data_IF_097546154417
#
_entry.id   IF_097546154417
#
_cell.length_a   1.000
_cell.length_b   1.000
_cell.length_c   1.000
_cell.angle_alpha   90.00
_cell.angle_beta   90.00
_cell.angle_gamma   90.00
#
_symmetry.space_group_name_H-M   'P 1'
#
loop_
_entity.id
_entity.type
_entity.pdbx_description
1 polymer ?
#
# COMPACT_ATOMS: atom_id res chain seq x y z
N UNK A 1 12.83 13.11 -18.51
CA UNK A 1 13.56 14.18 -19.26
C UNK A 1 14.43 14.99 -18.29
N UNK A 2 15.38 15.68 -18.79
CA UNK A 2 16.21 16.90 -17.83
C UNK A 2 16.49 17.88 -18.80
N UNK A 3 16.29 19.07 -18.06
CA UNK A 3 16.79 20.18 -18.82
C UNK A 3 17.41 21.54 -17.50
N UNK A 4 18.22 22.08 -17.60
CA UNK A 4 18.79 22.88 -16.90
C UNK A 4 19.93 23.57 -17.59
N UNK A 5 19.66 25.20 -16.75
CA UNK A 5 20.21 26.07 -17.07
C UNK A 5 20.59 27.04 -15.89
N UNK A 6 22.27 27.60 -15.99
CA UNK A 6 22.15 28.51 -15.21
C UNK A 6 22.70 30.16 -15.57
N UNK A 7 22.81 30.69 -14.34
CA UNK A 7 23.69 32.31 -14.94
C UNK A 7 24.31 32.82 -13.77
N UNK A 8 25.75 32.99 -13.71
CA UNK A 8 26.54 33.56 -12.73
C UNK A 8 27.53 34.76 -13.06
N UNK A 9 28.24 34.73 -12.08
CA UNK A 9 29.45 35.61 -11.97
C UNK A 9 31.12 34.56 -11.42
N UNK A 10 31.62 35.23 -12.18
CA UNK A 10 32.96 34.68 -11.81
C UNK A 10 34.40 35.88 -12.13
N UNK A 11 34.70 35.19 -10.82
CA UNK A 11 36.30 35.89 -10.48
C UNK A 11 37.45 35.10 -10.60
N UNK A 12 38.33 34.98 -11.67
CA UNK A 12 39.25 34.09 -11.65
C UNK A 12 39.30 33.04 -11.90
N UNK A 13 39.55 31.94 -10.49
CA UNK A 13 39.08 30.64 -10.70
C UNK A 13 37.96 30.33 -10.63
N UNK A 14 37.12 31.61 -9.56
CA UNK A 14 36.13 30.94 -8.60
C UNK A 14 34.94 31.71 -9.20
N UNK A 15 33.92 30.78 -8.97
CA UNK A 15 32.51 31.02 -9.73
C UNK A 15 31.59 31.01 -9.03
N UNK A 16 30.34 32.05 -9.19
CA UNK A 16 29.08 31.72 -8.64
C UNK A 16 27.99 31.45 -9.22
N UNK A 17 27.14 30.64 -9.29
CA UNK A 17 25.98 30.42 -10.73
C UNK A 17 24.58 30.34 -9.79
N UNK A 18 23.53 31.02 -10.12
CA UNK A 18 22.49 30.68 -10.09
C UNK A 18 21.74 29.47 -11.33
N UNK A 19 21.56 28.61 -10.29
CA UNK A 19 21.13 26.99 -11.42
C UNK A 19 19.17 26.85 -11.30
N UNK A 20 19.00 26.48 -12.51
CA UNK A 20 17.52 26.10 -12.65
C UNK A 20 17.73 24.58 -12.86
N UNK A 21 16.74 23.89 -12.53
CA UNK A 21 17.12 22.53 -13.47
C UNK A 21 15.26 22.16 -12.79
N UNK A 22 15.38 21.29 -14.07
CA UNK A 22 13.89 20.48 -14.58
C UNK A 22 14.42 19.04 -14.27
N UNK A 23 14.22 17.77 -13.89
CA UNK A 23 13.84 16.33 -13.82
C UNK A 23 12.85 15.91 -13.94
N UNK A 24 12.28 14.78 -14.39
CA UNK A 24 11.36 14.19 -14.28
C UNK A 24 11.71 12.36 -14.85
N UNK A 25 11.50 11.83 -13.56
CA UNK A 25 11.41 10.18 -13.42
C UNK A 25 10.44 9.49 -13.07
N UNK A 26 9.81 8.89 -14.38
CA UNK A 26 9.09 8.21 -14.56
C UNK A 26 8.90 6.86 -13.83
N UNK A 27 8.12 6.41 -13.39
CA UNK A 27 7.85 5.12 -12.66
C UNK A 27 8.41 3.93 -13.53
N UNK A 28 8.49 2.62 -12.77
CA UNK A 28 8.65 1.84 -13.59
C UNK A 28 7.88 0.53 -12.78
N UNK A 29 6.38 -0.02 -13.62
CA UNK A 29 5.85 -1.25 -13.09
C UNK A 29 6.79 -2.01 -12.99
N UNK A 30 6.64 -3.47 -11.83
CA UNK A 30 7.25 -4.45 -12.40
C UNK A 30 5.93 -5.34 -12.32
N UNK A 31 5.83 -5.71 -13.42
CA UNK A 31 4.62 -7.34 -13.93
C UNK A 31 5.44 -8.20 -13.95
N UNK A 32 5.03 -9.25 -12.86
CA UNK A 32 5.25 -10.63 -13.06
C UNK A 32 4.97 -11.63 -13.68
N UNK A 33 5.16 -10.96 -15.23
CA UNK A 33 4.82 -11.68 -16.53
C UNK A 33 6.47 -11.23 -17.27
N UNK A 34 7.19 -11.96 -17.71
CA UNK A 34 8.87 -11.59 -18.41
C UNK A 34 8.27 -11.09 -19.88
N UNK A 35 7.33 -10.29 -20.15
CA UNK A 35 7.83 -9.70 -21.42
C UNK A 35 7.18 -7.53 -21.05
N UNK A 36 8.53 -7.49 -21.65
CA UNK A 36 8.59 -5.54 -21.54
C UNK A 36 8.16 -5.04 -20.94
N UNK A 37 8.81 -4.57 -20.31
CA UNK A 37 9.01 -3.28 -19.58
C UNK A 37 8.28 -1.96 -20.16
N UNK A 38 6.55 -2.51 -20.05
CA UNK A 38 6.01 -0.79 -20.79
C UNK A 38 5.56 0.29 -19.21
N UNK A 39 5.92 1.62 -19.84
CA UNK A 39 5.80 2.55 -18.87
C UNK A 39 4.31 2.59 -18.85
N UNK A 40 3.91 2.26 -18.01
CA UNK A 40 2.98 2.72 -17.08
C UNK A 40 2.64 3.35 -16.35
N UNK A 41 1.25 4.20 -16.16
CA UNK A 41 0.65 4.91 -15.28
C UNK A 41 0.86 4.27 -13.81
N UNK A 42 1.10 4.17 -12.73
CA UNK A 42 1.70 3.31 -11.58
C UNK A 42 0.18 3.89 -10.85
N UNK A 43 -1.05 3.06 -10.63
CA UNK A 43 -2.12 2.77 -9.41
C UNK A 43 -1.99 2.50 -8.28
N UNK A 44 -2.14 2.94 -7.30
CA UNK A 44 -1.59 2.42 -5.88
C UNK A 44 -2.53 2.28 -5.38
N UNK A 45 -3.81 1.50 -5.03
CA UNK A 45 -4.16 1.27 -3.65
C UNK A 45 -3.74 1.30 -2.20
N UNK A 46 -4.25 2.18 -1.84
CA UNK A 46 -3.93 2.69 -0.21
C UNK A 46 -4.78 1.54 0.74
N UNK A 47 -3.57 0.41 0.71
CA UNK A 47 -4.00 -0.74 1.85
C UNK A 47 -4.05 -0.26 2.64
N UNK A 48 -5.38 -0.29 4.37
CA UNK A 48 -5.72 0.11 5.11
C UNK A 48 -5.28 -1.07 6.21
N UNK A 49 -5.16 -1.06 7.67
CA UNK A 49 -5.40 -2.17 7.80
C UNK A 49 -5.61 -3.38 8.05
N UNK A 50 -6.58 -3.58 7.78
CA UNK A 50 -7.43 -5.43 7.40
C UNK A 50 -6.94 -5.76 5.78
N UNK A 51 -6.50 -5.05 5.08
CA UNK A 51 -6.39 -5.28 3.81
C UNK A 51 -4.96 -5.75 3.75
N UNK A 52 -4.31 -5.43 4.23
CA UNK A 52 -2.70 -5.00 4.55
C UNK A 52 -2.28 -6.70 5.67
N UNK A 53 -3.37 -6.39 6.49
CA UNK A 53 -3.11 -7.67 7.38
C UNK A 53 -3.37 -8.95 6.58
N UNK A 54 -4.15 -9.25 6.02
CA UNK A 54 -4.68 -10.13 4.83
C UNK A 54 -3.28 -10.61 4.12
N UNK A 55 -2.84 -9.82 3.40
CA UNK A 55 -2.01 -9.93 2.18
C UNK A 55 -0.89 -10.37 2.64
N UNK A 56 -0.52 -9.31 4.10
CA UNK A 56 1.11 -10.05 4.91
C UNK A 56 0.58 -10.89 5.47
N UNK A 57 -0.18 -11.30 6.21
CA UNK A 57 -1.01 -12.74 6.87
C UNK A 57 -0.44 -12.56 8.35
N UNK A 58 -0.71 -11.53 8.75
CA UNK A 58 -0.41 -10.85 10.19
C UNK A 58 -1.62 -11.30 10.87
N UNK A 59 -1.97 -12.40 11.17
CA UNK A 59 -2.93 -13.42 12.14
C UNK A 59 -3.68 -12.33 13.53
N UNK A 60 -2.70 -12.06 14.18
CA UNK A 60 -2.97 -11.90 15.28
C UNK A 60 -3.43 -9.97 15.38
N UNK A 61 -2.80 -9.60 13.95
CA UNK A 61 -3.03 -7.85 13.94
C UNK A 61 -4.64 -7.68 13.43
N UNK A 62 -4.95 -8.94 11.88
CA UNK A 62 -6.13 -8.61 11.56
C UNK A 62 -7.26 -9.38 12.47
N UNK A 63 -6.92 -9.85 13.44
CA UNK A 63 -8.07 -10.72 14.06
C UNK A 63 -8.40 -9.34 15.67
N UNK A 64 -7.57 -8.77 15.34
CA UNK A 64 -7.41 -7.51 16.52
C UNK A 64 -8.23 -6.20 15.72
N UNK A 65 -8.08 -5.84 14.84
CA UNK A 65 -8.72 -5.11 13.40
C UNK A 65 -10.49 -5.81 13.07
N UNK A 66 -10.14 -6.40 12.90
CA UNK A 66 -11.51 -7.09 12.95
C UNK A 66 -12.57 -7.34 13.89
N UNK A 67 -12.12 -7.18 15.28
CA UNK A 67 -12.85 -7.21 16.41
C UNK A 67 -13.26 -5.58 17.05
N UNK A 68 -12.67 -4.70 16.19
CA UNK A 68 -12.88 -3.60 16.10
C UNK A 68 -14.34 -2.89 15.37
N UNK A 69 -13.98 -3.61 14.06
CA UNK A 69 -15.04 -3.72 13.00
C UNK A 69 -16.40 -4.11 13.53
N UNK A 70 -17.67 -3.67 13.15
CA UNK A 70 -19.03 -3.56 13.48
C UNK A 70 -19.44 -4.86 12.48
N UNK A 71 -20.35 -5.80 13.12
CA UNK A 71 -20.50 -6.95 12.78
C UNK A 71 -21.70 -6.25 11.59
N UNK A 72 -22.44 -5.39 11.38
CA UNK A 72 -23.10 -4.99 10.20
C UNK A 72 -21.68 -4.91 8.91
N UNK A 73 -21.12 -4.43 8.88
CA UNK A 73 -19.64 -3.98 8.28
C UNK A 73 -19.28 -5.26 7.84
N UNK A 74 -19.08 -6.55 8.28
CA UNK A 74 -18.51 -8.02 8.17
C UNK A 74 -19.52 -8.82 7.48
N UNK A 75 -21.04 -8.20 8.02
CA UNK A 75 -21.74 -8.69 7.12
C UNK A 75 -21.91 -8.40 5.43
N UNK A 76 -21.60 -7.37 5.27
CA UNK A 76 -21.97 -6.63 3.98
C UNK A 76 -20.43 -7.14 3.29
N UNK A 77 -19.67 -7.32 3.94
CA UNK A 77 -18.27 -7.81 3.27
C UNK A 77 -18.23 -9.22 2.79
N UNK A 78 -18.97 -10.13 3.82
CA UNK A 78 -19.27 -11.71 3.38
C UNK A 78 -20.24 -11.65 2.37
N UNK A 79 -21.26 -10.73 2.35
CA UNK A 79 -21.78 -10.59 1.30
C UNK A 79 -21.25 -10.54 -0.17
N UNK A 80 -20.49 -9.65 0.12
CA UNK A 80 -20.31 -9.16 -1.16
C UNK A 80 -18.98 -10.57 -2.07
N UNK A 81 -18.13 -11.02 -0.82
CA UNK A 81 -17.40 -12.49 -1.03
C UNK A 81 -18.61 -13.65 -1.39
N UNK A 82 -19.46 -13.47 -1.01
CA UNK A 82 -20.57 -14.68 -1.38
C UNK A 82 -21.09 -14.55 -2.93
N UNK A 83 -21.15 -13.31 -3.34
CA UNK A 83 -21.67 -12.98 -4.85
C UNK A 83 -20.03 -12.92 -5.76
N UNK A 84 -19.69 -12.35 -5.48
CA UNK A 84 -18.33 -12.19 -6.36
C UNK A 84 -17.64 -13.11 -6.57
N UNK A 85 -17.19 -14.30 -5.20
CA UNK A 85 -16.52 -15.11 -5.41
C UNK A 85 -16.67 -16.01 -4.48
N UNK A 86 -18.11 -16.89 -4.83
CA UNK A 86 -18.11 -18.53 -4.10
C UNK A 86 -17.33 -19.04 -3.63
N UNK A 87 -16.30 -18.98 -4.34
CA UNK A 87 -15.05 -20.30 -4.38
C UNK A 87 -14.18 -19.92 -2.75
N UNK A 88 -14.14 -18.22 -2.75
CA UNK A 88 -13.46 -18.14 -1.74
C UNK A 88 -14.55 -18.08 -0.45
N UNK A 89 -15.85 -17.80 -0.21
CA UNK A 89 -16.91 -18.12 0.46
C UNK A 89 -16.84 -19.49 1.03
N UNK A 90 -16.45 -20.35 0.33
CA UNK A 90 -16.86 -21.56 0.85
C UNK A 90 -15.34 -22.27 1.53
N UNK A 91 -14.32 -21.57 1.75
CA UNK A 91 -13.27 -21.71 2.37
C UNK A 91 -13.17 -20.78 3.47
N UNK A 92 -13.84 -19.90 3.75
CA UNK A 92 -14.00 -18.92 4.86
C UNK A 92 -14.76 -19.59 6.28
N UNK A 93 -14.40 -19.89 7.34
CA UNK A 93 -15.86 -20.25 8.50
C UNK A 93 -16.41 -21.70 7.79
N UNK A 94 -15.25 -22.40 7.20
CA UNK A 94 -16.47 -24.19 7.11
C UNK A 94 -16.74 -24.65 7.86
N UNK A 95 -17.52 -24.89 8.38
CA UNK A 95 -18.11 -25.38 9.36
C UNK A 95 -17.24 -27.04 9.29
N UNK A 96 -16.99 -27.63 10.42
CA UNK A 96 -16.35 -29.01 10.80
C UNK A 96 -17.30 -29.96 10.73
N UNK A 97 -17.25 -31.39 10.74
CA UNK A 97 -17.31 -32.71 11.16
C UNK A 97 -17.09 -32.86 12.89
N UNK A 98 -18.38 -32.74 13.68
CA UNK A 98 -18.01 -33.31 15.40
C UNK A 98 -17.25 -35.14 15.66
N UNK A 99 -17.49 -35.84 14.26
CA UNK A 99 -16.56 -37.03 14.38
C UNK A 99 -16.04 -37.23 13.03
N UNK A 100 -15.00 -37.57 12.61
CA UNK A 100 -14.57 -38.45 11.17
C UNK A 100 -14.91 -39.19 10.60
N UNK A 101 -15.95 -40.25 11.76
CA UNK A 101 -16.09 -41.85 11.16
C UNK A 101 -17.71 -41.34 11.01
N UNK A 102 -18.38 -40.13 11.62
CA UNK A 102 -19.67 -40.28 10.79
C UNK A 102 -19.50 -39.06 9.61
N UNK A 103 -20.17 -39.94 8.43
CA UNK A 103 -20.76 -39.17 7.27
C UNK A 103 -21.35 -37.59 7.62
N UNK A 104 -21.99 -37.37 8.52
CA UNK A 104 -22.85 -36.33 8.32
C UNK A 104 -23.20 -35.61 9.46
N UNK A 105 -22.07 -35.23 10.03
CA UNK A 105 -21.66 -34.75 11.37
C UNK A 105 -20.95 -33.03 11.57
N UNK A 106 -21.36 -32.57 10.54
CA UNK A 106 -21.43 -31.08 10.20
C UNK A 106 -22.34 -30.11 11.33
N UNK A 107 -21.36 -29.09 11.76
CA UNK A 107 -21.97 -28.02 12.44
C UNK A 107 -22.65 -27.15 11.48
N UNK A 108 -23.74 -27.12 12.21
CA UNK A 108 -25.28 -25.82 11.54
C UNK A 108 -25.03 -24.44 12.19
N UNK A 109 -25.23 -23.92 11.36
CA UNK A 109 -24.61 -22.46 12.08
C UNK A 109 -26.19 -21.74 12.86
N UNK A 110 -25.72 -21.29 13.53
CA UNK A 110 -27.16 -20.60 14.38
C UNK A 110 -26.76 -19.60 15.18
N UNK A 111 -27.78 -19.17 15.85
CA UNK A 111 -27.48 -17.63 16.83
C UNK A 111 -26.75 -18.16 18.06
N UNK A 112 -26.64 -19.60 18.75
CA UNK A 112 -26.04 -19.90 20.04
C UNK A 112 -25.53 -20.90 19.93
N UNK A 113 -24.19 -21.36 20.10
CA UNK A 113 -23.93 -22.80 20.03
C UNK A 113 -24.36 -23.89 21.30
N UNK A 114 -25.40 -25.00 20.43
CA UNK A 114 -25.68 -26.00 21.79
C UNK A 114 -25.02 -27.22 21.05
N UNK A 115 -23.76 -27.89 21.33
CA UNK A 115 -23.19 -28.88 21.30
C UNK A 115 -23.63 -30.18 22.21
N UNK A 116 -24.68 -29.63 23.25
CA UNK A 116 -24.82 -30.84 23.74
C UNK A 116 -26.18 -31.44 24.50
N UNK A 117 -27.22 -30.53 23.77
CA UNK A 117 -28.84 -30.47 23.75
C UNK A 117 -29.51 -31.61 23.20
N UNK A 118 -30.99 -32.28 23.95
CA UNK A 118 -31.54 -33.29 22.84
C UNK A 118 -31.98 -32.70 21.37
N UNK A 119 -32.56 -31.52 21.28
CA UNK A 119 -33.18 -30.87 20.51
C UNK A 119 -32.37 -30.15 19.51
N UNK A 120 -31.14 -29.64 19.62
CA UNK A 120 -30.59 -28.51 18.61
C UNK A 120 -29.07 -28.99 18.15
N UNK A 121 -28.62 -30.45 18.18
CA UNK A 121 -27.32 -30.93 17.96
C UNK A 121 -26.88 -30.74 17.32
N UNK A 122 -25.79 -29.97 17.58
CA UNK A 122 -24.76 -29.59 16.81
C UNK A 122 -25.09 -28.34 15.63
N UNK A 123 -25.77 -27.33 16.53
CA UNK A 123 -25.85 -25.88 16.29
C UNK A 123 -24.67 -24.98 16.99
N UNK A 124 -24.36 -24.43 15.70
CA UNK A 124 -22.59 -23.15 16.15
C UNK A 124 -22.81 -21.72 16.14
N UNK A 125 -22.52 -21.40 17.07
CA UNK A 125 -21.94 -19.75 16.76
C UNK A 125 -20.75 -19.29 16.46
N UNK A 126 -20.16 -20.24 16.52
CA UNK A 126 -17.98 -20.01 16.29
C UNK A 126 -18.05 -20.26 14.24
N UNK A 127 -17.51 -19.29 14.02
CA UNK A 127 -17.25 -19.17 12.80
C UNK A 127 -15.92 -20.46 12.23
N UNK A 128 -16.24 -21.38 11.62
CA UNK A 128 -15.18 -22.52 11.52
C UNK A 128 -15.51 -23.90 12.66
N UNK A 129 -16.94 -23.52 13.42
CA UNK A 129 -17.16 -24.21 14.34
C UNK A 129 -17.60 -26.19 14.35
N UNK A 130 -17.51 -27.34 15.27
CA UNK A 130 -17.77 -28.57 14.66
C UNK A 130 -19.13 -28.84 15.33
N UNK A 131 -19.48 -29.96 14.58
CA UNK A 131 -21.20 -30.31 14.73
C UNK A 131 -21.07 -31.23 16.06
N UNK A 132 -22.03 -31.85 16.14
CA UNK A 132 -21.63 -32.75 17.40
C UNK A 132 -21.41 -34.95 17.29
N UNK A 133 -20.64 -34.96 17.79
CA UNK A 133 -19.67 -35.76 17.70
C UNK A 133 -20.59 -37.35 17.32
N UNK A 134 -21.69 -37.54 17.86
CA UNK A 134 -22.62 -38.88 18.12
C UNK A 134 -23.97 -38.83 17.22
N UNK A 135 -24.33 -38.19 16.42
CA UNK A 135 -25.68 -37.56 15.74
C UNK A 135 -25.42 -36.92 14.05
N UNK A 136 -25.95 -38.01 13.31
CA UNK A 136 -26.35 -37.26 12.11
C UNK A 136 -27.10 -35.71 12.40
N UNK A 137 -26.25 -34.74 12.23
CA UNK A 137 -27.28 -33.10 12.17
C UNK A 137 -27.16 -33.16 10.45
N UNK A 138 -25.94 -32.57 9.73
CA UNK A 138 -25.98 -31.97 8.74
C UNK A 138 -25.07 -32.45 7.89
N UNK A 139 -25.69 -32.92 6.34
CA UNK A 139 -24.04 -33.75 5.43
C UNK A 139 -23.23 -33.12 4.64
N UNK A 140 -23.83 -31.40 4.77
CA UNK A 140 -22.58 -30.16 3.91
C UNK A 140 -22.28 -29.67 4.84
N UNK A 141 -21.06 -29.12 4.87
CA UNK A 141 -20.80 -28.22 5.50
C UNK A 141 -21.21 -26.87 5.11
N UNK A 142 -21.46 -25.96 6.55
CA UNK A 142 -22.49 -24.76 6.37
C UNK A 142 -20.70 -23.58 6.41
N UNK A 143 -20.81 -22.46 5.33
CA UNK A 143 -19.52 -21.10 4.99
C UNK A 143 -20.12 -20.26 5.36
N UNK A 144 -19.08 -18.94 4.99
CA UNK A 144 -19.48 -17.08 5.36
C UNK A 144 -20.60 -17.00 5.18
N UNK A 145 -21.01 -17.19 4.25
CA UNK A 145 -22.17 -16.76 4.01
C UNK A 145 -23.38 -17.12 4.83
N UNK A 146 -23.35 -18.59 5.58
CA UNK A 146 -24.36 -19.02 6.28
C UNK A 146 -24.11 -18.62 7.86
N UNK A 147 -23.08 -18.52 8.25
CA UNK A 147 -22.06 -17.63 9.49
C UNK A 147 -23.50 -16.55 9.08
N UNK A 148 -22.75 -15.40 8.22
CA UNK A 148 -23.45 -14.46 8.65
C UNK A 148 -25.28 -14.17 8.28
N UNK A 149 -25.82 -14.95 7.96
CA UNK A 149 -26.94 -15.42 7.75
C UNK A 149 -27.63 -15.52 9.18
N UNK A 150 -27.01 -17.14 9.60
CA UNK A 150 -27.67 -17.66 10.57
C UNK A 150 -27.50 -17.14 12.49
N UNK A 151 -25.71 -17.17 12.39
CA UNK A 151 -25.23 -16.34 13.47
C UNK A 151 -24.66 -15.18 13.78
N UNK A 152 -25.25 -14.60 12.64
CA UNK A 152 -25.08 -12.48 12.54
C UNK A 152 -26.27 -11.93 12.22
N UNK A 153 -27.36 -13.14 12.32
CA UNK A 153 -28.71 -12.95 11.86
C UNK A 153 -28.62 -11.68 10.77
N UNK A 154 -28.19 -12.02 9.75
CA UNK A 154 -27.85 -10.93 8.54
C UNK A 154 -27.61 -9.57 8.79
N UNK A 155 -27.66 -9.10 9.73
CA UNK A 155 -27.42 -7.43 9.98
C UNK A 155 -26.59 -7.25 11.27
N UNK A 156 -25.86 -8.39 11.80
CA UNK A 156 -24.85 -8.28 12.75
C UNK A 156 -24.67 -7.50 14.06
N UNK A 157 -26.14 -7.87 14.21
CA UNK A 157 -26.23 -7.37 15.55
C UNK A 157 -26.05 -8.47 16.72
N UNK A 158 -25.88 -9.56 16.59
CA UNK A 158 -25.23 -10.73 17.55
C UNK A 158 -24.12 -11.59 17.07
N UNK A 159 -23.33 -11.66 18.08
CA UNK A 159 -22.34 -13.04 17.70
C UNK A 159 -20.63 -12.23 17.11
N UNK A 160 -20.72 -11.31 16.73
CA UNK A 160 -19.30 -10.28 16.51
C UNK A 160 -19.27 -9.24 17.61
N UNK A 161 -17.97 -9.41 17.87
CA UNK A 161 -16.68 -10.24 17.41
C UNK A 161 -16.55 -11.27 18.35
N UNK A 162 -17.75 -11.89 19.11
CA UNK A 162 -17.62 -12.81 20.06
C UNK A 162 -19.25 -13.79 20.04
N UNK A 163 -18.76 -15.14 19.99
CA UNK A 163 -20.01 -16.05 19.81
C UNK A 163 -20.70 -16.23 21.18
N UNK A 164 -22.07 -16.84 20.86
CA UNK A 164 -22.63 -16.94 22.33
C UNK A 164 -22.73 -18.76 22.02
N UNK A 165 -23.05 -19.09 23.72
CA UNK A 165 -22.77 -20.55 23.86
C UNK A 165 -24.46 -20.55 25.18
N UNK A 166 -24.83 -22.19 24.90
CA UNK A 166 -25.67 -21.87 26.35
C UNK A 166 -24.97 -22.90 27.41
N UNK A 167 -24.91 -22.78 28.53
CA UNK A 167 -24.41 -23.03 30.05
C UNK A 167 -23.45 -24.60 29.50
N UNK A 168 -23.86 -25.37 28.84
CA UNK A 168 -23.58 -26.59 28.65
C UNK A 168 -23.28 -26.90 26.95
N UNK A 169 -23.09 -25.55 26.30
CA UNK A 169 -22.73 -25.93 25.01
C UNK A 169 -21.44 -25.77 24.73
N UNK A 170 -20.98 -26.28 23.68
CA UNK A 170 -19.65 -26.23 23.24
C UNK A 170 -19.24 -25.63 21.56
N UNK A 171 -18.39 -25.25 20.97
CA UNK A 171 -17.89 -24.17 22.33
C UNK A 171 -18.08 -23.31 23.47
N UNK A 172 -17.50 -23.28 24.38
CA UNK A 172 -17.90 -22.17 25.27
C UNK A 172 -17.33 -20.75 24.50
N UNK A 173 -18.02 -19.76 24.47
CA UNK A 173 -17.27 -18.26 24.12
C UNK A 173 -16.00 -17.64 25.08
N UNK A 174 -15.20 -17.47 24.11
CA UNK A 174 -14.01 -16.55 24.33
C UNK A 174 -13.67 -15.12 23.75
N UNK A 175 -12.91 -14.15 24.53
CA UNK A 175 -13.09 -13.11 23.82
C UNK A 175 -12.65 -12.78 22.39
N UNK A 176 -13.71 -12.36 21.30
CA UNK A 176 -13.30 -11.96 20.28
C UNK A 176 -12.98 -13.62 19.41
N UNK A 177 -13.24 -14.76 19.81
CA UNK A 177 -12.94 -15.91 19.05
C UNK A 177 -13.81 -16.07 17.80
N UNK A 178 -15.00 -15.12 16.94
CA UNK A 178 -15.27 -15.55 15.84
C UNK A 178 -14.30 -14.13 15.04
N UNK A 179 -13.85 -13.05 15.37
CA UNK A 179 -12.75 -12.62 14.71
C UNK A 179 -11.47 -13.41 14.84
N UNK A 180 -10.79 -13.70 15.53
CA UNK A 180 -10.17 -14.62 15.60
C UNK A 180 -10.16 -15.93 14.86
N UNK A 181 -10.81 -16.28 14.68
CA UNK A 181 -11.57 -17.85 13.94
C UNK A 181 -11.57 -16.83 11.95
N UNK A 182 -12.18 -16.00 11.75
CA UNK A 182 -12.17 -15.37 10.41
C UNK A 182 -10.91 -15.18 9.81
N UNK A 183 -10.60 -14.61 11.14
CA UNK A 183 -8.91 -14.04 10.92
C UNK A 183 -7.98 -15.08 10.23
N UNK A 184 -8.21 -16.08 11.05
CA UNK A 184 -7.13 -17.38 10.80
C UNK A 184 -7.79 -18.01 9.31
N UNK A 185 -9.24 -18.12 9.06
CA UNK A 185 -9.44 -18.76 8.22
C UNK A 185 -8.76 -17.67 6.54
N UNK A 186 -9.24 -16.22 6.75
CA UNK A 186 -8.77 -15.63 5.60
C UNK A 186 -7.04 -15.78 5.71
N UNK A 187 -6.33 -15.81 6.47
CA UNK A 187 -4.95 -15.98 6.14
C UNK A 187 -4.20 -17.01 6.05
N UNK A 188 -5.21 -18.38 6.55
CA UNK A 188 -4.42 -20.13 6.48
C UNK A 188 -4.96 -20.61 5.38
N UNK A 189 -6.86 -20.64 5.08
CA UNK A 189 -6.94 -20.81 3.97
C UNK A 189 -7.05 -20.69 2.55
N UNK A 190 -6.73 -19.30 2.19
CA UNK A 190 -6.19 -18.53 1.06
C UNK A 190 -5.49 -18.51 0.15
N UNK A 191 -5.05 -18.53 -0.92
CA UNK A 191 -4.43 -18.38 -1.63
C UNK A 191 -3.39 -16.87 -1.96
N UNK A 192 -2.28 -16.75 -2.11
CA UNK A 192 -2.09 -15.61 -2.41
C UNK A 192 -2.76 -14.78 -3.25
N UNK A 193 -3.55 -15.31 -4.25
CA UNK A 193 -4.51 -14.68 -4.99
C UNK A 193 -5.45 -14.09 -4.49
N UNK A 194 -5.87 -15.51 -3.64
CA UNK A 194 -7.08 -14.78 -3.10
C UNK A 194 -7.50 -14.09 -1.87
N UNK A 195 -6.18 -14.25 -1.15
CA UNK A 195 -5.96 -13.29 -0.12
C UNK A 195 -5.58 -11.16 -0.84
N UNK A 196 -5.39 -11.17 -1.93
CA UNK A 196 -5.03 -10.15 -2.96
C UNK A 196 -6.72 -9.64 -2.98
N UNK A 197 -7.53 -10.52 -3.51
CA UNK A 197 -9.19 -10.46 -3.71
C UNK A 197 -9.87 -9.48 -2.77
N UNK A 198 -9.95 -10.66 -1.22
CA UNK A 198 -10.14 -10.02 -0.05
C UNK A 198 -10.00 -9.08 0.11
N UNK A 199 -8.36 -8.47 0.19
CA UNK A 199 -8.10 -7.18 0.51
C UNK A 199 -8.37 -6.24 -0.01
N UNK A 200 -8.64 -6.37 -0.83
CA UNK A 200 -9.45 -5.63 -2.12
C UNK A 200 -11.20 -5.06 -1.57
N UNK A 201 -11.73 -6.51 -1.62
CA UNK A 201 -13.10 -6.35 -0.97
C UNK A 201 -13.31 -5.41 0.70
N UNK A 202 -12.15 -5.81 1.48
CA UNK A 202 -12.05 -5.01 2.53
C UNK A 202 -12.33 -3.66 2.19
N UNK A 203 -11.50 -3.36 1.73
CA UNK A 203 -10.97 -2.06 0.71
C UNK A 203 -12.40 -1.35 0.42
N UNK A 204 -12.73 -2.01 -0.10
CA UNK A 204 -14.03 -1.65 -0.92
C UNK A 204 -15.78 -1.93 -0.14
N UNK A 205 -15.48 -2.56 1.06
CA UNK A 205 -16.57 -2.80 2.18
C UNK A 205 -16.62 -2.32 3.21
N UNK A 206 -15.41 -2.39 4.05
CA UNK A 206 -14.81 -1.87 5.18
C UNK A 206 -14.38 -0.66 5.30
N UNK A 207 -13.25 -0.45 5.01
CA UNK A 207 -12.00 0.17 5.21
C UNK A 207 -11.94 1.52 4.53
N UNK A 208 -12.97 1.95 3.39
CA UNK A 208 -12.98 2.47 2.25
C UNK A 208 -11.26 2.53 1.51
N UNK A 209 -11.50 2.21 0.06
CA UNK A 209 -10.07 2.43 -0.75
C UNK A 209 -10.03 3.41 -1.66
N UNK A 210 -8.92 3.98 -1.10
CA UNK A 210 -8.44 5.42 -1.62
C UNK A 210 -7.18 4.96 -3.04
N UNK A 211 -7.00 5.26 -3.72
CA UNK A 211 -6.21 5.32 -4.74
C UNK A 211 -5.38 6.83 -5.18
N UNK A 212 -4.19 6.12 -5.03
CA UNK A 212 -3.27 6.87 -5.55
C UNK A 212 -2.36 7.39 -7.00
N UNK A 213 -2.48 7.92 -7.77
CA UNK A 213 -1.98 7.73 -9.23
C UNK A 213 -0.89 8.48 -9.18
N UNK A 214 0.37 7.64 -9.37
CA UNK A 214 1.85 8.33 -9.29
C UNK A 214 2.48 7.92 -10.99
N UNK A 215 2.35 8.83 -11.76
CA UNK A 215 3.10 8.72 -13.48
C UNK A 215 4.34 8.70 -12.74
N UNK A 216 4.94 10.08 -12.58
CA UNK A 216 6.31 10.29 -12.06
C UNK A 216 6.60 11.33 -11.02
N UNK A 217 7.65 11.08 -10.49
CA UNK A 217 8.43 11.98 -9.71
C UNK A 217 9.33 12.89 -10.70
N UNK A 218 8.82 14.28 -10.37
CA UNK A 218 9.37 15.65 -10.88
C UNK A 218 10.18 16.31 -9.85
N UNK A 219 11.35 16.29 -10.60
CA UNK A 219 11.80 17.52 -9.44
C UNK A 219 12.66 18.93 -10.10
N UNK A 220 12.03 20.28 -9.61
CA UNK A 220 12.19 21.39 -9.83
C UNK A 220 13.30 22.00 -9.50
N UNK A 221 14.69 22.29 -9.52
CA UNK A 221 15.94 22.47 -8.29
C UNK A 221 16.52 23.79 -8.95
N UNK A 222 16.06 25.08 -7.60
CA UNK A 222 16.96 26.32 -7.44
C UNK A 222 17.97 25.99 -6.90
N UNK A 223 18.87 26.61 -7.54
CA UNK A 223 20.55 26.18 -6.54
C UNK A 223 21.18 27.22 -7.21
N UNK A 224 21.90 27.81 -5.51
CA UNK A 224 22.99 28.54 -5.97
C UNK A 224 24.18 27.55 -5.07
N UNK A 225 25.41 27.79 -7.12
CA UNK A 225 26.09 27.15 -6.83
C UNK A 225 27.63 27.78 -6.63
N UNK A 226 28.61 27.51 -6.02
CA UNK A 226 29.69 27.92 -5.65
C UNK A 226 30.79 26.79 -5.92
N UNK A 227 31.51 27.30 -7.53
CA UNK A 227 32.46 26.97 -8.64
C UNK A 227 33.51 27.34 -8.30
N UNK A 228 35.05 26.30 -8.13
CA UNK A 228 36.04 26.33 -8.32
C UNK A 228 36.94 25.74 -9.83
N UNK A 229 37.40 26.54 -10.52
CA UNK A 229 38.19 25.81 -11.37
C UNK A 229 39.81 25.50 -11.16
N UNK A 230 40.25 24.56 -11.32
CA UNK A 230 41.07 24.26 -11.04
C UNK A 230 41.70 24.03 -12.21
N UNK A 231 43.30 25.45 -11.71
CA UNK A 231 43.96 25.62 -13.10
C UNK A 231 44.94 24.26 -13.71
N UNK A 232 45.35 23.68 -14.85
CA UNK A 232 45.81 22.75 -15.10
C UNK A 232 46.33 23.67 -16.43
N UNK A 233 47.74 23.49 -16.06
CA UNK A 233 48.90 23.99 -16.62
C UNK A 233 49.28 23.11 -18.05
N UNK A 234 48.84 24.03 -19.27
CA UNK A 234 49.28 23.37 -20.69
C UNK A 234 47.99 22.56 -21.84
N UNK A 235 46.42 22.14 -20.74
CA UNK A 235 45.82 21.69 -21.74
C UNK A 235 44.82 22.40 -22.32
N UNK A 236 44.46 23.78 -22.15
CA UNK A 236 43.55 23.75 -22.60
C UNK A 236 41.87 23.00 -21.93
N UNK A 237 42.14 22.28 -21.05
CA UNK A 237 41.10 21.49 -20.22
C UNK A 237 41.40 22.37 -18.54
N UNK A 238 39.91 22.42 -17.98
CA UNK A 238 40.41 23.20 -16.58
C UNK A 238 39.24 22.17 -15.86
N UNK A 239 39.81 21.32 -14.90
CA UNK A 239 39.08 20.80 -13.85
C UNK A 239 37.89 21.53 -13.33
N UNK A 240 36.70 21.50 -12.81
CA UNK A 240 35.92 22.00 -12.35
C UNK A 240 35.38 21.29 -10.75
N UNK A 241 35.01 21.69 -9.49
CA UNK A 241 33.94 21.41 -8.52
C UNK A 241 33.30 22.34 -8.35
N UNK A 242 32.19 22.43 -7.82
CA UNK A 242 31.09 22.96 -7.48
C UNK A 242 30.52 22.37 -6.72
N UNK A 243 30.14 22.84 -5.41
CA UNK A 243 29.29 22.85 -4.05
C UNK A 243 28.19 23.93 -3.71
N UNK A 244 26.89 23.31 -4.33
CA UNK A 244 25.34 24.06 -4.43
C UNK A 244 24.15 23.82 -3.28
N UNK A 245 23.89 24.94 -2.51
CA UNK A 245 22.68 24.66 -1.80
C UNK A 245 21.76 25.46 -2.65
N UNK A 246 20.49 25.15 -2.31
CA UNK A 246 19.05 25.48 -2.94
C UNK A 246 17.93 24.87 -2.44
N UNK A 247 16.65 25.21 -2.70
CA UNK A 247 15.12 24.83 -3.00
C UNK A 247 15.20 23.90 -4.21
N UNK A 248 14.66 22.51 -3.58
CA UNK A 248 14.26 21.55 -4.62
C UNK A 248 12.19 21.67 -4.33
N UNK A 249 11.56 21.38 -5.38
CA UNK A 249 10.21 21.71 -5.48
C UNK A 249 9.38 19.84 -6.22
N UNK A 250 9.59 19.16 -5.42
CA UNK A 250 9.40 17.81 -5.93
C UNK A 250 7.67 17.65 -5.86
N UNK A 251 7.74 17.01 -7.63
CA UNK A 251 6.44 16.62 -7.49
C UNK A 251 6.17 15.23 -7.84
N UNK A 252 5.46 14.77 -6.83
CA UNK A 252 4.89 13.02 -6.89
C UNK A 252 3.45 12.80 -7.18
N UNK A 253 2.55 13.24 -7.34
CA UNK A 253 1.14 13.43 -8.09
C UNK A 253 0.61 14.70 -8.68
N UNK A 254 0.51 14.77 -10.39
CA UNK A 254 -0.25 15.79 -10.98
C UNK A 254 -0.92 16.69 -10.32
N UNK A 255 -0.10 17.90 -10.67
CA UNK A 255 -0.57 19.38 -9.55
C UNK A 255 -0.57 19.45 -8.18
N UNK A 256 0.73 18.26 -7.28
CA UNK A 256 1.09 18.58 -6.20
C UNK A 256 2.70 18.61 -6.19
N UNK A 257 3.23 20.02 -5.32
CA UNK A 257 4.74 20.52 -5.26
C UNK A 257 5.02 19.94 -3.66
N UNK A 258 5.36 19.56 -3.16
CA UNK A 258 6.03 19.65 -2.44
C UNK A 258 7.60 20.65 -2.11
N UNK A 259 7.70 21.40 -1.77
CA UNK A 259 8.97 22.36 -1.37
C UNK A 259 9.79 21.55 -0.70
N UNK A 260 11.10 21.36 -0.55
CA UNK A 260 12.46 21.15 0.44
C UNK A 260 13.15 21.32 -0.10
N UNK A 261 14.74 21.55 0.48
CA UNK A 261 16.00 21.94 0.83
C UNK A 261 16.59 21.33 -0.15
N UNK A 262 17.68 21.33 -0.76
CA UNK A 262 18.63 20.47 -1.45
C UNK A 262 19.92 20.60 -1.63
N UNK A 263 20.87 19.66 -2.00
CA UNK A 263 22.57 20.38 -2.02
C UNK A 263 22.56 19.38 -3.30
N UNK A 264 24.06 20.19 -3.81
CA UNK A 264 24.40 19.15 -5.06
C UNK A 264 25.58 19.94 -5.39
N UNK A 265 26.31 18.30 -5.80
CA UNK A 265 27.79 18.42 -6.29
C UNK A 265 27.68 18.08 -7.38
N UNK A 266 28.51 18.78 -8.20
CA UNK A 266 28.85 18.61 -8.99
C UNK A 266 30.42 18.91 -9.06
N UNK A 267 31.41 17.39 -10.69
CA UNK A 267 32.52 17.52 -11.04
C UNK A 267 32.82 17.66 -12.28
N UNK A 268 33.44 18.02 -13.32
CA UNK A 268 33.72 18.26 -14.66
C UNK A 268 35.00 18.79 -15.03
N UNK A 269 34.97 18.55 -16.42
CA UNK A 269 36.27 19.14 -17.17
C UNK A 269 35.51 19.89 -17.78
N UNK A 270 36.32 21.72 -18.39
CA UNK A 270 35.99 22.67 -19.46
C UNK A 270 36.79 22.83 -20.20
N UNK A 271 36.56 22.72 -21.54
CA UNK A 271 37.12 23.02 -22.05
C UNK A 271 37.31 24.31 -22.96
N UNK A 272 38.52 25.44 -22.85
CA UNK A 272 37.62 26.53 -23.30
C UNK A 272 38.16 26.34 -25.35
N UNK A 273 36.95 27.03 -25.40
CA UNK A 273 37.22 26.97 -27.42
C UNK A 273 37.76 28.21 -27.59
N UNK A 274 37.26 29.73 -26.94
CA UNK A 274 37.84 30.81 -26.81
C UNK A 274 37.31 31.27 -25.75
N UNK A 275 38.31 32.74 -25.60
CA UNK A 275 37.93 33.31 -24.11
C UNK A 275 36.96 33.73 -23.63
N UNK A 276 35.75 33.62 -24.47
CA UNK A 276 34.20 33.40 -24.26
C UNK A 276 33.46 32.71 -24.21
N UNK A 277 33.90 31.75 -25.04
CA UNK A 277 33.14 30.37 -24.84
C UNK A 277 33.53 28.94 -24.61
N UNK A 278 32.88 28.00 -23.57
CA UNK A 278 33.84 26.87 -23.19
C UNK A 278 32.85 26.18 -23.10
N UNK A 279 33.08 24.66 -23.38
CA UNK A 279 31.90 23.32 -23.44
C UNK A 279 32.88 22.42 -22.01
N UNK A 280 31.50 22.21 -21.57
CA UNK A 280 31.80 21.64 -20.31
C UNK A 280 31.56 20.38 -20.14
N UNK A 281 32.10 19.07 -19.84
CA UNK A 281 31.32 18.40 -19.31
C UNK A 281 31.66 17.51 -17.75
N UNK A 282 30.65 16.88 -17.12
CA UNK A 282 30.71 16.77 -15.79
C UNK A 282 29.65 15.74 -15.17
N UNK A 283 29.84 15.18 -13.99
CA UNK A 283 28.59 14.81 -13.24
C UNK A 283 28.20 15.30 -12.21
N UNK A 284 27.41 15.26 -11.79
CA UNK A 284 26.33 15.83 -10.48
C UNK A 284 26.00 14.44 -9.67
N UNK A 285 25.69 14.99 -8.18
CA UNK A 285 24.78 14.48 -7.06
C UNK A 285 24.28 15.21 -6.46
N UNK A 286 22.93 15.26 -6.84
CA UNK A 286 22.01 16.02 -6.03
C UNK A 286 21.21 15.07 -4.94
N UNK A 287 21.00 15.83 -3.68
CA UNK A 287 20.17 15.09 -2.75
C UNK A 287 19.12 16.13 -2.49
N UNK A 288 18.28 15.93 -2.24
CA UNK A 288 17.00 16.36 -1.45
C UNK A 288 17.16 16.00 0.15
N UNK A 289 17.21 17.24 0.76
CA UNK A 289 17.44 17.17 2.23
C UNK A 289 15.84 17.49 3.01
N UNK A 290 15.88 16.33 3.95
CA UNK A 290 14.42 16.40 4.98
C UNK A 290 14.07 15.32 5.49
N UNK A 291 12.65 15.03 6.15
CA UNK A 291 12.40 13.60 6.87
C UNK A 291 12.15 13.11 5.80
N UNK A 292 11.72 13.41 4.00
CA UNK A 292 11.51 12.43 3.26
C UNK A 292 9.76 12.30 3.06
N UNK A 293 9.02 13.16 3.70
CA UNK A 293 7.65 12.77 3.77
C UNK A 293 7.01 13.70 2.79
N UNK A 294 6.15 13.65 2.37
CA UNK A 294 5.14 14.42 1.38
C UNK A 294 3.68 14.44 1.46
N UNK A 295 3.19 15.20 1.95
CA UNK A 295 2.36 14.88 2.87
C UNK A 295 0.84 15.55 1.75
N UNK A 296 -0.44 15.19 2.25
CA UNK A 296 -1.65 15.98 1.30
C UNK A 296 -1.84 15.62 -0.05
N UNK A 297 -0.94 14.20 -0.48
CA UNK A 297 -0.64 14.16 -1.99
C UNK A 297 -2.64 13.71 -2.33
N UNK A 298 -2.77 14.12 -3.28
CA UNK A 298 -4.25 14.11 -3.58
C UNK A 298 -4.51 12.25 -3.92
N UNK A 299 -5.48 11.47 -3.08
CA UNK A 299 -6.44 10.33 -3.44
C UNK A 299 -7.61 10.31 -3.65
N UNK A 300 -7.99 9.31 -4.57
CA UNK A 300 -9.37 9.18 -5.65
C UNK A 300 -9.73 7.83 -4.78
N UNK A 301 -11.28 8.53 -4.45
CA UNK A 301 -11.56 6.92 -4.22
C UNK A 301 -12.40 6.16 -4.99
N UNK A 302 -12.32 5.04 -4.91
CA UNK A 302 -12.72 3.82 -5.91
C UNK A 302 -14.35 4.38 -5.96
N UNK A 303 -14.57 4.04 -7.64
CA UNK A 303 -15.65 4.00 -8.13
C UNK A 303 -16.67 3.64 -7.51
N UNK A 304 -17.02 2.13 -6.65
CA UNK A 304 -17.33 1.50 -6.21
C UNK A 304 -17.40 1.19 -4.51
N UNK A 305 -16.79 2.33 -4.06
CA UNK A 305 -16.84 2.28 -2.52
C UNK A 305 -18.15 2.41 -2.19
N UNK A 306 -17.80 1.00 -1.30
CA UNK A 306 -19.45 1.01 -0.43
C UNK A 306 -19.28 1.27 1.04
N UNK A 307 -18.12 1.51 1.69
CA UNK A 307 -17.44 1.94 2.80
C UNK A 307 -18.28 2.60 3.47
N UNK A 308 -18.70 2.69 5.15
CA UNK A 308 -19.16 3.79 5.63
C UNK A 308 -18.16 5.05 5.47
N UNK A 309 -19.46 6.20 5.88
CA UNK A 309 -18.33 7.35 5.71
C UNK A 309 -17.60 8.04 6.20
N UNK A 310 -16.81 8.73 6.24
CA UNK A 310 -15.66 9.16 7.00
C UNK A 310 -14.49 7.89 7.55
N UNK A 311 -14.61 6.97 6.29
CA UNK A 311 -13.40 6.05 6.23
C UNK A 311 -12.26 6.78 5.26
N UNK A 312 -12.51 7.14 4.21
CA UNK A 312 -11.00 7.82 3.35
C UNK A 312 -10.77 9.16 4.09
N UNK A 313 -9.88 9.59 3.35
CA UNK A 313 -9.31 10.65 4.57
C UNK A 313 -8.59 12.05 2.77
N UNK A 314 -9.24 11.44 1.58
CA UNK A 314 -8.84 11.91 0.29
C UNK A 314 -7.66 12.51 0.04
N UNK A 315 -6.65 12.47 1.29
CA UNK A 315 -5.30 12.48 1.02
C UNK A 315 -4.15 11.58 1.48
N UNK A 316 -3.43 11.33 0.65
CA UNK A 316 -1.83 10.35 1.08
C UNK A 316 -0.62 10.65 1.70
N UNK A 317 0.05 9.99 2.00
CA UNK A 317 1.34 10.36 3.01
C UNK A 317 2.35 9.73 2.21
N UNK A 318 3.75 10.22 1.26
CA UNK A 318 4.53 9.31 0.88
C UNK A 318 5.66 9.71 1.57
N UNK A 319 6.44 8.31 1.98
CA UNK A 319 7.47 8.74 2.83
C UNK A 319 9.12 7.98 1.48
N UNK A 320 10.12 8.71 1.05
CA UNK A 320 11.06 8.60 0.46
C UNK A 320 11.88 9.54 0.67
N UNK A 321 12.87 9.38 0.06
CA UNK A 321 14.20 9.56 0.14
C UNK A 321 15.14 10.12 -0.71
N UNK A 322 14.89 11.31 -1.50
CA UNK A 322 15.39 11.29 -2.85
C UNK A 322 17.08 12.03 -3.16
N UNK A 323 17.27 10.92 -3.87
CA UNK A 323 19.10 11.56 -4.57
C UNK A 323 19.11 10.81 -5.65
N UNK A 324 19.97 11.39 -6.51
CA UNK A 324 19.99 10.74 -7.63
C UNK A 324 21.68 11.44 -8.61
N UNK A 325 21.74 10.59 -9.28
CA UNK A 325 23.11 11.28 -10.30
C UNK A 325 23.00 11.56 -11.64
N UNK A 326 23.50 12.32 -12.12
CA UNK A 326 23.13 12.84 -13.45
C UNK A 326 24.94 13.25 -14.17
N UNK A 327 25.11 12.86 -15.36
CA UNK A 327 25.92 14.21 -16.30
C UNK A 327 25.32 14.50 -17.00
N UNK A 328 26.23 16.34 -17.64
CA UNK A 328 25.90 17.29 -17.51
C UNK A 328 26.97 17.28 -18.77
N UNK A 329 26.28 17.52 -20.19
CA UNK A 329 27.18 18.64 -20.81
C UNK A 329 26.59 19.99 -21.71
N UNK A 330 26.91 21.28 -21.47
CA UNK A 330 26.66 21.98 -21.94
C UNK A 330 27.96 23.29 -22.31
N UNK A 331 27.05 24.24 -23.11
CA UNK A 331 28.47 25.16 -23.14
C UNK A 331 28.01 26.65 -22.26
N UNK A 332 29.16 27.02 -21.63
CA UNK A 332 28.92 28.64 -20.93
C UNK A 332 29.58 29.42 -21.93
N UNK A 333 29.06 30.67 -22.26
CA UNK A 333 29.25 31.84 -22.85
C UNK A 333 29.55 33.04 -21.37
N UNK A 334 31.30 33.61 -21.32
CA UNK A 334 31.28 34.64 -20.74
C UNK A 334 31.38 35.98 -21.17
N UNK A 335 30.43 37.04 -20.87
CA UNK A 335 30.77 38.18 -21.74
C UNK A 335 31.38 39.28 -20.25
#
# INVERSE_FOLDING_TARGET
MAMEGSVGYGIGGARVELEIGYERFKTKGIRDSGSKEDEADTVYLLAKELAYDVVTGQTDNLAAALAKTSGKDIVQFAKAVGVSHPNIDSKVCRTKKGSSSQGSSYGVYASTSDGAGNSYRGDVALCGGAGHASTSVNASPQVLKDFVAKTLLGNGSKNWPTSTAVTSGTPQPETNDNAKAVAKDLVQELTPEEKTIVAGLLAKTIEGGEVVEIRAVSSTSVMVNACYDLLSEGLGVVPYACVGLGGNFVGVVDGHITPKLAYRLKAGLSYQLSPEISAFAGGFYHRVVGDGIYDDLPAQRLVDDTSPAGRTKDTAIANFSMAYVGGEFGVRFAF
#
